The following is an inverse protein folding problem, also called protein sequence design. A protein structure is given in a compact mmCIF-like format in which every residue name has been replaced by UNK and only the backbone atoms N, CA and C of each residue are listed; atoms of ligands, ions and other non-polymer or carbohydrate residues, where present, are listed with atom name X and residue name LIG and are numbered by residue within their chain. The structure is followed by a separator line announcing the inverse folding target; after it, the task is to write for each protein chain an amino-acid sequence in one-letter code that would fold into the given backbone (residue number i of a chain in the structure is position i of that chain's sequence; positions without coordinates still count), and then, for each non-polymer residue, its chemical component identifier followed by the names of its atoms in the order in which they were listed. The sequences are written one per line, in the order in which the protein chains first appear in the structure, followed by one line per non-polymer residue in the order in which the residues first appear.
data_IF_809092768988
#
_entry.id   IF_809092768988
#
_cell.length_a   1.000
_cell.length_b   1.000
_cell.length_c   1.000
_cell.angle_alpha   90.00
_cell.angle_beta   90.00
_cell.angle_gamma   90.00
#
_symmetry.space_group_name_H-M   'P 1'
#
loop_
_entity.id
_entity.type
_entity.pdbx_description
1 polymer ?
#
# COMPACT_ATOMS: atom_id res chain seq x y z
N UNK A 1 -15.76 -19.23 49.03
CA UNK A 1 -17.36 -18.30 47.97
C UNK A 1 -17.09 -18.30 46.72
N UNK A 2 -17.57 -19.85 45.91
CA UNK A 2 -17.40 -19.64 44.56
C UNK A 2 -19.24 -19.76 44.37
N UNK A 3 -19.53 -19.29 42.91
CA UNK A 3 -21.00 -19.15 42.35
C UNK A 3 -21.94 -17.73 42.86
N UNK A 4 -21.24 -16.81 41.82
CA UNK A 4 -22.73 -15.52 41.39
C UNK A 4 -22.20 -15.63 39.78
N UNK A 5 -21.27 -15.59 39.23
CA UNK A 5 -20.62 -15.13 37.81
C UNK A 5 -21.66 -16.26 36.87
N UNK A 6 -21.65 -17.74 37.22
CA UNK A 6 -22.22 -18.59 36.41
C UNK A 6 -23.38 -18.56 36.66
N UNK A 7 -23.95 -18.41 37.71
CA UNK A 7 -25.69 -17.85 37.76
C UNK A 7 -26.00 -16.76 37.47
N UNK A 8 -25.37 -15.23 36.94
CA UNK A 8 -25.72 -14.48 35.65
C UNK A 8 -25.58 -14.41 34.25
N UNK A 9 -24.59 -15.62 33.75
CA UNK A 9 -24.26 -16.01 32.08
C UNK A 9 -25.82 -16.67 32.22
N UNK A 10 -25.86 -17.71 32.91
CA UNK A 10 -27.17 -18.78 32.93
C UNK A 10 -28.59 -18.06 32.37
N UNK A 11 -29.01 -17.07 33.41
CA UNK A 11 -29.96 -15.97 33.70
C UNK A 11 -29.76 -15.33 32.39
N UNK A 12 -29.10 -14.85 31.59
CA UNK A 12 -28.87 -13.61 30.62
C UNK A 12 -29.32 -14.44 29.31
N UNK A 13 -28.67 -15.97 29.45
CA UNK A 13 -29.30 -16.85 28.55
C UNK A 13 -30.37 -16.97 28.04
N UNK A 14 -30.99 -17.95 29.37
CA UNK A 14 -32.29 -18.09 29.43
C UNK A 14 -33.26 -17.24 29.52
N UNK A 15 -32.95 -15.65 29.67
CA UNK A 15 -33.47 -14.37 29.43
C UNK A 15 -34.07 -14.46 28.13
N UNK A 16 -32.78 -14.33 26.96
CA UNK A 16 -32.74 -13.96 25.55
C UNK A 16 -33.39 -15.53 24.84
N UNK A 17 -33.23 -16.76 25.78
CA UNK A 17 -34.37 -17.47 25.08
C UNK A 17 -35.58 -17.35 25.50
N UNK A 18 -35.79 -16.94 26.41
CA UNK A 18 -37.30 -16.65 27.09
C UNK A 18 -37.76 -16.01 26.00
N UNK A 19 -37.16 -14.53 25.69
CA UNK A 19 -38.01 -13.61 24.89
C UNK A 19 -38.04 -13.94 23.34
N UNK A 20 -36.99 -14.64 23.26
CA UNK A 20 -36.96 -15.54 22.05
C UNK A 20 -38.30 -16.46 21.70
N UNK A 21 -38.23 -17.51 22.42
CA UNK A 21 -39.70 -17.96 22.64
C UNK A 21 -40.56 -17.40 22.59
N UNK A 22 -41.23 -16.68 23.43
CA UNK A 22 -42.22 -14.93 23.14
C UNK A 22 -42.61 -14.99 22.52
N UNK A 23 -41.47 -14.22 21.29
CA UNK A 23 -41.52 -13.60 20.13
C UNK A 23 -41.83 -14.94 19.03
N UNK A 24 -41.32 -16.29 19.27
CA UNK A 24 -41.97 -17.05 18.01
C UNK A 24 -43.61 -17.05 18.36
N UNK A 25 -43.97 -17.35 19.45
CA UNK A 25 -45.25 -17.28 20.03
C UNK A 25 -45.92 -16.35 19.55
N UNK A 26 -45.57 -15.58 19.88
CA UNK A 26 -46.39 -13.86 19.17
C UNK A 26 -46.72 -13.93 17.68
N UNK A 27 -45.21 -14.21 16.60
CA UNK A 27 -45.45 -14.49 15.53
C UNK A 27 -46.36 -15.80 15.29
N UNK A 28 -46.15 -16.87 15.48
CA UNK A 28 -47.39 -17.49 15.20
C UNK A 28 -48.91 -17.37 15.23
N UNK A 29 -49.22 -16.85 16.91
CA UNK A 29 -50.21 -15.96 16.83
C UNK A 29 -51.08 -15.23 15.65
N UNK A 30 -49.93 -14.47 15.23
CA UNK A 30 -50.32 -13.39 14.62
C UNK A 30 -50.49 -13.82 13.09
N UNK A 31 -50.63 -15.28 12.84
CA UNK A 31 -51.16 -15.87 11.53
C UNK A 31 -49.08 -16.08 10.60
N UNK A 32 -48.25 -15.93 11.28
CA UNK A 32 -47.29 -16.38 10.60
C UNK A 32 -46.31 -17.83 10.87
N UNK A 33 -46.86 -18.51 9.77
CA UNK A 33 -46.34 -20.26 10.35
C UNK A 33 -45.06 -20.02 10.82
N UNK A 34 -44.71 -21.45 11.74
CA UNK A 34 -43.25 -22.07 12.35
C UNK A 34 -42.26 -21.94 11.29
N UNK A 35 -42.65 -22.61 10.06
CA UNK A 35 -41.72 -22.50 9.10
C UNK A 35 -41.63 -21.66 8.36
N UNK A 36 -42.26 -20.15 8.45
CA UNK A 36 -41.70 -19.15 7.75
C UNK A 36 -40.59 -18.07 9.02
N UNK A 37 -40.84 -18.52 10.11
CA UNK A 37 -39.87 -17.96 11.03
C UNK A 37 -38.93 -18.54 11.47
N UNK A 38 -38.82 -20.34 10.92
CA UNK A 38 -37.76 -20.54 11.08
C UNK A 38 -37.05 -19.93 9.99
N UNK A 39 -37.69 -20.03 8.59
CA UNK A 39 -36.91 -19.80 7.12
C UNK A 39 -36.03 -17.98 7.41
N UNK A 40 -36.73 -17.15 8.01
CA UNK A 40 -36.80 -16.00 8.61
C UNK A 40 -34.97 -15.80 9.38
N UNK A 41 -35.63 -17.04 10.78
CA UNK A 41 -34.31 -17.15 11.40
C UNK A 41 -33.37 -17.58 10.35
N UNK A 42 -33.35 -18.61 9.85
CA UNK A 42 -32.26 -18.94 8.78
C UNK A 42 -31.67 -18.28 7.96
N UNK A 43 -32.42 -17.20 7.44
CA UNK A 43 -31.79 -15.91 6.63
C UNK A 43 -31.50 -15.24 7.78
N UNK A 44 -31.56 -14.70 8.44
CA UNK A 44 -31.07 -13.96 9.46
C UNK A 44 -29.74 -14.54 9.85
N UNK A 45 -29.45 -15.94 10.39
CA UNK A 45 -28.21 -16.63 10.70
C UNK A 45 -27.80 -16.76 9.80
N UNK A 46 -27.70 -17.05 8.10
CA UNK A 46 -27.02 -17.70 7.05
C UNK A 46 -27.07 -16.01 6.86
N UNK A 47 -27.51 -14.92 6.77
CA UNK A 47 -26.67 -13.54 6.69
C UNK A 47 -25.80 -13.09 7.40
N UNK A 48 -25.88 -13.44 8.78
CA UNK A 48 -25.42 -13.19 10.10
C UNK A 48 -23.68 -14.06 9.91
N UNK A 49 -23.53 -14.98 9.46
CA UNK A 49 -22.26 -16.04 9.39
C UNK A 49 -21.98 -15.68 8.23
N UNK A 50 -22.39 -14.72 7.09
CA UNK A 50 -21.99 -14.02 5.64
C UNK A 50 -20.97 -12.62 6.04
N UNK A 51 -21.07 -12.26 7.35
CA UNK A 51 -20.74 -10.89 8.01
C UNK A 51 -19.43 -10.98 8.82
N UNK A 52 -18.40 -11.45 8.37
CA UNK A 52 -16.90 -11.37 8.96
C UNK A 52 -16.32 -11.78 7.97
N UNK A 53 -15.28 -10.09 8.06
CA UNK A 53 -14.23 -9.70 6.92
C UNK A 53 -13.01 -10.67 7.61
N UNK A 54 -12.73 -12.03 6.55
CA UNK A 54 -11.02 -12.24 7.13
C UNK A 54 -9.73 -11.25 7.29
N UNK A 55 -9.36 -11.74 7.97
CA UNK A 55 -7.93 -11.04 8.13
C UNK A 55 -7.33 -10.24 7.41
N UNK A 56 -6.93 -11.20 5.86
CA UNK A 56 -6.92 -10.71 4.51
C UNK A 56 -7.92 -9.14 4.06
N UNK A 57 -9.12 -9.76 3.82
CA UNK A 57 -9.91 -8.19 3.59
C UNK A 57 -10.30 -7.54 4.35
N UNK A 58 -9.84 -7.45 6.25
CA UNK A 58 -9.95 -6.20 6.47
C UNK A 58 -8.25 -5.93 6.47
N UNK A 59 -7.62 -6.34 6.46
CA UNK A 59 -5.96 -5.73 5.88
C UNK A 59 -5.90 -4.68 4.71
N UNK A 60 -6.73 -5.46 4.16
CA UNK A 60 -6.89 -4.73 2.41
C UNK A 60 -7.81 -3.21 2.96
N UNK A 61 -8.55 -3.61 2.95
CA UNK A 61 -9.37 -2.16 3.16
C UNK A 61 -8.71 -1.05 4.69
N UNK A 62 -7.96 -1.63 5.12
CA UNK A 62 -7.38 -1.06 6.43
C UNK A 62 -6.40 -0.36 6.01
N UNK A 63 -5.20 -1.08 5.32
CA UNK A 63 -4.02 -0.42 4.30
C UNK A 63 -4.79 0.52 3.47
N UNK A 64 -5.66 0.13 2.50
CA UNK A 64 -6.16 1.18 1.53
C UNK A 64 -6.57 2.55 1.95
N UNK A 65 -7.45 2.42 2.75
CA UNK A 65 -7.90 3.42 3.95
C UNK A 65 -6.70 4.58 4.43
N UNK A 66 -5.68 3.91 4.80
CA UNK A 66 -4.55 4.90 5.02
C UNK A 66 -4.34 5.20 3.93
N UNK A 67 -3.31 4.52 2.82
CA UNK A 67 -3.33 4.84 1.88
C UNK A 67 -4.33 6.04 0.97
N UNK A 68 -5.38 6.18 0.85
CA UNK A 68 -5.99 6.70 0.09
C UNK A 68 -6.23 8.12 0.54
N UNK A 69 -6.56 8.31 2.51
CA UNK A 69 -6.46 9.70 2.97
C UNK A 69 -5.16 10.14 3.13
N UNK A 70 -3.85 9.47 2.85
CA UNK A 70 -2.54 10.06 2.54
C UNK A 70 -2.72 10.50 1.10
N UNK A 71 -3.47 9.74 0.30
CA UNK A 71 -3.34 10.55 -1.15
C UNK A 71 -4.35 11.35 -1.41
N UNK A 72 -5.21 11.89 -0.53
CA UNK A 72 -6.47 12.89 -1.06
C UNK A 72 -5.45 13.90 -0.38
N UNK A 73 -5.14 14.04 1.08
CA UNK A 73 -4.07 15.16 1.67
C UNK A 73 -2.65 15.50 0.37
N UNK A 74 -2.32 14.69 -0.16
CA UNK A 74 -1.53 14.81 -1.10
C UNK A 74 -1.94 15.36 -2.87
N UNK A 75 -2.48 15.04 -2.74
CA UNK A 75 -3.36 15.24 -4.76
C UNK A 75 -4.21 16.76 -4.31
N UNK A 76 -4.77 17.36 -2.74
CA UNK A 76 -5.09 18.24 -2.84
C UNK A 76 -4.31 19.58 -2.68
N UNK A 77 -3.00 19.07 -1.96
CA UNK A 77 -1.89 20.02 -2.42
C UNK A 77 -1.41 20.50 -3.83
N UNK A 78 -1.54 19.20 -4.61
CA UNK A 78 -1.01 19.43 -6.11
C UNK A 78 -1.79 20.04 -6.78
N UNK A 79 -2.61 19.65 -6.70
CA UNK A 79 -4.51 20.74 -7.42
C UNK A 79 -4.13 21.80 -7.67
N UNK A 80 -3.12 22.64 -6.24
CA UNK A 80 -3.27 23.82 -5.61
C UNK A 80 -1.96 24.13 -6.39
N UNK A 81 -1.50 23.59 -6.60
CA UNK A 81 0.26 24.16 -7.50
C UNK A 81 0.44 23.62 -8.76
N UNK A 82 -0.17 23.01 -9.36
CA UNK A 82 -0.54 22.36 -10.52
C UNK A 82 -0.70 23.44 -11.66
N UNK A 83 0.05 23.21 -13.07
CA UNK A 83 -0.04 24.54 -13.60
C UNK A 83 -0.60 24.40 -15.17
N UNK A 84 0.12 22.70 -15.39
CA UNK A 84 -0.32 21.92 -16.39
C UNK A 84 -1.71 21.38 -16.55
N UNK A 85 -2.65 22.36 -18.01
CA UNK A 85 -3.97 21.39 -17.33
C UNK A 85 -4.31 20.04 -18.09
N UNK A 86 -3.36 19.58 -18.70
CA UNK A 86 -3.19 17.80 -18.94
C UNK A 86 -3.20 17.22 -17.79
N UNK A 87 -2.44 17.41 -16.75
CA UNK A 87 -1.16 16.62 -15.44
C UNK A 87 -2.60 17.48 -14.37
N UNK A 88 -2.93 18.25 -14.67
CA UNK A 88 -4.49 18.73 -13.93
C UNK A 88 -5.45 17.61 -13.54
N UNK A 89 -6.30 17.27 -15.07
CA UNK A 89 -7.05 16.30 -15.25
C UNK A 89 -6.61 15.30 -14.25
N UNK A 90 -5.79 14.97 -14.38
CA UNK A 90 -5.12 13.59 -13.57
C UNK A 90 -5.23 13.15 -12.75
N UNK A 91 -4.68 14.55 -11.72
CA UNK A 91 -4.81 14.72 -10.22
C UNK A 91 -6.08 14.99 -9.95
N UNK A 92 -6.82 15.48 -10.64
CA UNK A 92 -8.52 15.50 -10.76
C UNK A 92 -9.31 14.45 -10.06
N UNK A 93 -8.90 13.66 -11.43
CA UNK A 93 -9.32 11.90 -11.29
C UNK A 93 -8.78 11.13 -9.93
N UNK A 94 -7.22 11.11 -9.75
CA UNK A 94 -7.02 10.54 -8.88
C UNK A 94 -7.29 10.83 -7.76
N UNK A 95 -7.84 12.22 -7.13
CA UNK A 95 -8.46 12.76 -5.92
C UNK A 95 -9.89 12.05 -5.85
N UNK A 96 -10.17 12.00 -6.87
CA UNK A 96 -11.90 11.39 -6.70
C UNK A 96 -12.31 10.03 -6.53
N UNK A 97 -11.08 9.42 -7.26
CA UNK A 97 -11.09 7.70 -7.01
C UNK A 97 -10.39 7.79 -5.71
N UNK A 98 -9.25 8.19 -4.86
CA UNK A 98 -8.94 8.58 -3.30
C UNK A 98 -10.70 8.53 -2.51
N UNK A 99 -11.12 9.39 -2.78
CA UNK A 99 -12.03 10.50 -2.09
C UNK A 99 -13.48 9.00 -2.05
N UNK A 100 -13.74 8.41 -3.62
CA UNK A 100 -14.47 7.33 -3.38
C UNK A 100 -14.21 6.16 -2.81
N UNK A 101 -13.38 6.00 -2.64
CA UNK A 101 -12.74 4.60 -2.00
C UNK A 101 -12.67 4.72 -0.73
N UNK A 102 -12.50 6.10 0.35
CA UNK A 102 -12.88 6.23 1.43
C UNK A 102 -14.16 5.62 1.21
N UNK A 103 -15.08 6.44 1.20
CA UNK A 103 -16.13 6.27 1.45
C UNK A 103 -16.93 4.95 1.10
N UNK A 104 -16.70 3.95 0.53
CA UNK A 104 -16.49 2.53 0.06
C UNK A 104 -16.65 1.47 0.93
N UNK A 105 -14.72 2.13 1.09
CA UNK A 105 -14.26 1.07 2.80
C UNK A 105 -15.34 1.52 4.11
N UNK A 106 -15.34 3.28 4.10
CA UNK A 106 -16.04 3.28 5.55
C UNK A 106 -17.31 2.28 5.62
N UNK A 107 -18.08 2.03 4.41
CA UNK A 107 -19.19 1.47 4.31
C UNK A 107 -19.18 -0.30 4.84
N UNK A 108 -18.24 -0.65 4.11
CA UNK A 108 -17.31 -2.31 4.66
C UNK A 108 -17.26 -2.42 5.69
N UNK A 109 -16.49 -1.17 6.35
CA UNK A 109 -16.23 -1.46 8.45
C UNK A 109 -17.47 -1.42 8.79
N UNK A 110 -18.05 -0.47 8.58
CA UNK A 110 -19.15 0.41 9.43
C UNK A 110 -20.17 -1.00 9.52
N UNK A 111 -20.27 -2.11 8.59
CA UNK A 111 -21.14 -3.10 8.24
C UNK A 111 -21.24 -4.35 9.05
N UNK A 112 -19.61 -4.36 9.40
CA UNK A 112 -19.07 -5.45 10.18
C UNK A 112 -18.48 -4.81 11.34
N UNK A 113 -19.18 -3.90 11.52
CA UNK A 113 -18.86 -3.69 13.35
C UNK A 113 -17.44 -2.83 14.09
N UNK A 114 -16.09 -3.00 12.75
CA UNK A 114 -14.98 -2.57 12.67
C UNK A 114 -14.64 -1.16 12.80
N UNK A 115 -13.90 -0.55 13.82
CA UNK A 115 -13.60 1.11 13.90
C UNK A 115 -13.27 1.18 12.62
N UNK A 116 -13.68 2.60 12.05
CA UNK A 116 -12.67 2.99 10.98
C UNK A 116 -11.58 3.54 11.68
N UNK A 117 -10.22 3.73 10.57
CA UNK A 117 -9.02 4.71 11.05
C UNK A 117 -9.32 5.90 10.71
N UNK A 118 -8.25 6.96 11.69
CA UNK A 118 -8.36 8.06 11.40
C UNK A 118 -7.73 8.35 10.17
N UNK A 119 -6.83 7.73 10.17
CA UNK A 119 -5.88 8.29 8.98
C UNK A 119 -5.23 9.48 8.59
N UNK A 120 -5.26 10.52 7.31
CA UNK A 120 -4.59 11.43 7.44
C UNK A 120 -5.97 12.58 6.80
N UNK A 121 -6.33 13.91 7.28
CA UNK A 121 -6.77 14.96 7.51
C UNK A 121 -6.50 16.04 6.82
N UNK A 122 -7.04 17.17 6.67
CA UNK A 122 -6.97 18.54 6.48
C UNK A 122 -5.23 18.75 7.29
N UNK A 123 -5.68 18.17 8.73
CA UNK A 123 -4.44 19.07 8.98
C UNK A 123 -2.85 18.18 8.82
N UNK A 124 -2.98 17.76 7.88
CA UNK A 124 -2.17 16.65 7.48
C UNK A 124 -1.63 17.36 6.01
N UNK A 125 -2.12 18.74 5.65
CA UNK A 125 -2.00 19.49 4.36
C UNK A 125 -1.90 20.75 5.02
N UNK A 126 -1.06 21.03 4.54
CA UNK A 126 -0.98 22.59 4.22
C UNK A 126 -0.93 23.21 2.77
N UNK A 127 -2.45 23.37 2.23
CA UNK A 127 -2.47 23.99 0.87
C UNK A 127 -1.67 25.07 0.55
N UNK A 128 -1.32 26.42 1.64
CA UNK A 128 -0.81 27.13 1.35
C UNK A 128 0.53 27.26 1.19
N UNK A 129 1.05 25.84 1.28
CA UNK A 129 2.59 26.29 0.97
C UNK A 129 2.88 26.25 -0.30
N UNK A 130 4.31 26.99 -0.78
CA UNK A 130 4.79 27.23 -2.04
C UNK A 130 5.30 25.65 -2.72
N UNK A 131 5.21 26.39 -3.75
CA UNK A 131 5.28 24.66 -4.68
C UNK A 131 6.41 23.88 -4.22
N UNK A 132 6.54 22.96 -4.19
CA UNK A 132 7.47 21.95 -3.62
C UNK A 132 8.05 20.99 -4.54
N UNK A 133 7.21 20.62 -5.42
CA UNK A 133 8.05 19.83 -6.92
C UNK A 133 7.02 20.36 -7.83
N UNK A 134 7.95 20.42 -9.14
CA UNK A 134 7.37 20.19 -10.60
C UNK A 134 6.44 19.66 -10.83
N UNK A 135 5.65 20.09 -11.96
CA UNK A 135 4.45 19.73 -12.93
C UNK A 135 5.05 17.92 -13.16
N UNK A 136 6.16 18.14 -13.92
CA UNK A 136 6.52 17.00 -14.20
C UNK A 136 6.82 15.80 -13.45
N UNK A 137 7.15 16.29 -11.70
CA UNK A 137 7.22 15.44 -10.74
C UNK A 137 5.87 14.79 -10.40
N UNK A 138 5.13 16.05 -10.12
CA UNK A 138 3.19 15.50 -9.96
C UNK A 138 2.77 14.46 -11.30
N UNK A 139 3.31 14.39 -12.20
CA UNK A 139 3.26 13.24 -13.06
C UNK A 139 3.82 11.93 -12.43
N UNK A 140 5.07 12.11 -12.09
CA UNK A 140 6.18 11.02 -12.43
C UNK A 140 5.35 10.51 -10.76
N UNK A 141 5.34 10.98 -9.79
CA UNK A 141 4.37 10.73 -8.51
C UNK A 141 3.12 9.53 -9.05
N UNK A 142 2.06 10.13 -9.28
CA UNK A 142 1.06 9.62 -10.24
C UNK A 142 1.15 8.54 -10.73
N UNK A 143 2.42 8.49 -11.39
CA UNK A 143 2.44 7.10 -12.05
C UNK A 143 2.92 5.86 -11.23
N UNK A 144 3.96 6.36 -10.29
CA UNK A 144 4.63 5.68 -9.19
C UNK A 144 3.82 5.03 -8.28
N UNK A 145 2.65 5.74 -7.91
CA UNK A 145 1.26 5.65 -7.17
C UNK A 145 0.15 4.40 -7.49
N UNK A 146 0.20 4.80 -8.81
CA UNK A 146 -1.13 3.84 -9.82
C UNK A 146 -0.47 2.59 -9.47
N UNK A 147 1.05 2.64 -9.97
CA UNK A 147 1.67 1.54 -9.86
C UNK A 147 1.30 0.20 -8.42
N UNK A 148 1.36 1.18 -7.12
CA UNK A 148 1.23 0.66 -6.17
C UNK A 148 -0.21 0.35 -5.89
N UNK A 149 -1.12 1.29 -6.72
CA UNK A 149 -2.64 0.61 -6.35
C UNK A 149 -2.97 -0.47 -7.10
N UNK A 150 -2.61 -0.44 -8.63
CA UNK A 150 -2.86 -1.55 -8.96
C UNK A 150 -1.85 -3.05 -8.47
N UNK A 151 -0.62 -3.02 -8.28
CA UNK A 151 -0.31 -4.05 -7.08
C UNK A 151 -1.30 -5.00 -6.55
N UNK A 152 -1.17 -3.67 -5.46
CA UNK A 152 -2.01 -3.81 -4.30
C UNK A 152 -3.71 -4.06 -4.28
N UNK A 153 -4.30 -3.75 -5.47
CA UNK A 153 -5.62 -4.53 -5.64
C UNK A 153 -5.78 -5.65 -6.26
N UNK A 154 -4.49 -5.68 -7.02
CA UNK A 154 -4.59 -7.16 -7.55
C UNK A 154 -4.30 -7.96 -6.71
N UNK A 155 -3.48 -7.79 -5.70
CA UNK A 155 -3.51 -9.11 -4.91
C UNK A 155 -5.04 -9.17 -3.37
N UNK A 156 -5.53 -7.82 -3.44
CA UNK A 156 -6.52 -8.11 -2.53
C UNK A 156 -7.93 -8.50 -3.16
N UNK A 157 -8.05 -8.83 -4.37
CA UNK A 157 -8.77 -9.72 -5.39
C UNK A 157 -8.32 -10.93 -4.51
N UNK A 158 -7.10 -11.27 -4.76
CA UNK A 158 -6.99 -12.92 -4.70
C UNK A 158 -6.83 -13.08 -3.52
N UNK A 159 -6.82 -12.51 -2.52
CA UNK A 159 -6.68 -12.70 -0.94
C UNK A 159 -7.99 -12.14 -0.34
N UNK A 160 -9.12 -12.27 -1.53
CA UNK A 160 -10.00 -12.24 -0.48
C UNK A 160 -11.21 -13.13 -0.65
N UNK A 161 -12.46 -13.33 -0.11
CA UNK A 161 -13.53 -14.95 -0.05
C UNK A 161 -14.22 -14.46 -0.53
N UNK A 162 -15.25 -13.08 -0.41
CA UNK A 162 -16.39 -12.32 -0.28
C UNK A 162 -16.15 -11.73 -1.63
N UNK A 163 -17.33 -12.43 -2.62
CA UNK A 163 -17.70 -11.45 -3.70
C UNK A 163 -17.76 -9.95 -3.66
N UNK A 164 -18.76 -9.33 -2.81
CA UNK A 164 -18.99 -8.11 -2.75
C UNK A 164 -17.18 -7.39 -2.71
N UNK A 165 -16.65 -8.00 -1.54
CA UNK A 165 -15.19 -7.18 -1.58
C UNK A 165 -13.95 -7.70 -2.70
N UNK A 166 -14.50 -8.54 -3.46
CA UNK A 166 -13.69 -8.99 -4.64
C UNK A 166 -13.93 -7.86 -5.90
N UNK A 167 -15.42 -7.44 -5.89
CA UNK A 167 -16.01 -6.82 -6.78
C UNK A 167 -15.76 -5.11 -6.92
N UNK A 168 -15.04 -5.13 -5.28
CA UNK A 168 -14.96 -4.19 -4.83
C UNK A 168 -13.55 -3.73 -5.29
N UNK A 169 -12.29 -4.38 -5.02
CA UNK A 169 -11.29 -4.17 -5.68
C UNK A 169 -10.89 -4.40 -7.08
N UNK A 170 -11.84 -5.21 -7.38
CA UNK A 170 -12.38 -5.28 -9.48
C UNK A 170 -12.47 -4.01 -9.73
N UNK A 171 -13.53 -3.24 -9.10
CA UNK A 171 -13.63 -1.88 -9.39
C UNK A 171 -12.62 -1.21 -9.41
N UNK A 172 -11.57 -0.92 -8.08
CA UNK A 172 -10.57 -0.07 -8.33
C UNK A 172 -9.09 -0.75 -8.83
N UNK A 173 -9.56 -1.99 -9.05
CA UNK A 173 -7.67 -2.28 -10.07
C UNK A 173 -8.69 -1.82 -11.90
N UNK A 174 -9.72 -1.55 -12.32
CA UNK A 174 -10.30 -1.28 -13.59
C UNK A 174 -10.17 0.39 -13.49
N UNK A 175 -10.64 1.13 -12.83
CA UNK A 175 -10.16 2.46 -12.41
C UNK A 175 -9.00 2.89 -12.45
N UNK A 176 -8.28 2.20 -11.56
CA UNK A 176 -6.44 2.62 -11.57
C UNK A 176 -5.99 2.17 -12.64
N UNK A 177 -6.12 1.36 -13.22
CA UNK A 177 -5.43 0.79 -14.83
C UNK A 177 -5.67 1.80 -15.89
N UNK A 178 -7.20 2.49 -15.95
CA UNK A 178 -7.67 3.78 -16.86
C UNK A 178 -6.81 5.03 -16.48
N UNK A 179 -6.69 5.18 -15.01
CA UNK A 179 -5.70 6.32 -14.87
C UNK A 179 -4.35 6.06 -15.22
N UNK A 180 -4.04 4.37 -14.70
CA UNK A 180 -2.63 4.56 -15.36
C UNK A 180 -2.35 4.84 -16.93
N UNK A 181 -3.21 4.26 -17.88
CA UNK A 181 -3.30 4.44 -19.03
C UNK A 181 -3.28 5.65 -19.59
N UNK A 182 -3.86 6.80 -18.56
CA UNK A 182 -4.03 8.02 -19.21
C UNK A 182 -2.43 8.52 -18.41
N UNK A 183 -2.11 8.77 -17.65
CA UNK A 183 -0.91 9.14 -17.19
C UNK A 183 0.01 8.77 -18.03
N UNK A 184 0.32 7.35 -18.52
CA UNK A 184 1.77 6.57 -19.95
C UNK A 184 1.23 7.16 -20.83
N UNK A 185 -0.31 7.89 -21.57
CA UNK A 185 0.50 8.69 -22.57
C UNK A 185 0.33 10.27 -22.41
N UNK A 186 0.28 10.63 -21.53
CA UNK A 186 0.81 12.02 -21.14
C UNK A 186 2.57 11.97 -20.70
N UNK A 187 2.94 11.22 -20.50
CA UNK A 187 3.95 10.78 -20.07
C UNK A 187 5.16 10.49 -21.03
N UNK A 188 4.47 9.63 -22.43
CA UNK A 188 5.28 9.20 -23.33
C UNK A 188 5.16 11.10 -24.42
N UNK A 189 5.07 12.16 -24.02
CA UNK A 189 5.24 13.41 -24.75
C UNK A 189 6.15 14.18 -23.96
N UNK A 190 6.20 13.82 -22.64
CA UNK A 190 7.14 14.78 -21.77
C UNK A 190 8.75 14.28 -21.89
N UNK A 191 9.91 15.32 -22.17
CA UNK A 191 11.16 15.02 -22.11
C UNK A 191 12.06 14.07 -21.82
N UNK A 192 11.69 13.99 -20.75
CA UNK A 192 12.06 12.95 -19.55
C UNK A 192 11.67 11.10 -19.52
N UNK A 193 10.81 10.89 -20.51
CA UNK A 193 10.08 9.65 -20.48
C UNK A 193 11.06 9.26 -21.07
N UNK A 194 11.48 7.32 -20.15
CA UNK A 194 12.24 6.78 -20.37
C UNK A 194 11.21 4.88 -20.21
N UNK A 195 11.30 4.89 -20.99
CA UNK A 195 11.35 3.33 -21.68
C UNK A 195 11.99 1.77 -20.86
N UNK A 196 11.76 1.42 -20.29
CA UNK A 196 12.47 0.01 -20.16
C UNK A 196 13.23 -0.36 -21.16
N UNK A 197 14.54 -0.97 -20.94
CA UNK A 197 15.52 -1.27 -22.54
C UNK A 197 14.26 -2.64 -23.47
N UNK A 198 14.88 -2.47 -24.89
CA UNK A 198 14.43 -3.55 -25.80
C UNK A 198 15.74 -4.51 -26.10
N UNK A 199 15.60 -5.51 -26.19
CA UNK A 199 16.41 -6.56 -26.14
C UNK A 199 16.09 -7.04 -28.06
N UNK A 200 17.16 -7.68 -28.92
CA UNK A 200 17.27 -7.79 -30.03
C UNK A 200 15.98 -9.44 -30.18
N UNK A 201 15.13 -9.32 -31.18
CA UNK A 201 14.57 -10.69 -31.14
C UNK A 201 15.42 -11.87 -31.53
N UNK A 202 15.31 -13.11 -30.87
CA UNK A 202 15.76 -14.57 -31.43
C UNK A 202 15.63 -15.35 -32.02
N UNK A 203 15.55 -15.89 -33.05
CA UNK A 203 15.58 -16.29 -33.98
C UNK A 203 15.37 -17.80 -33.78
N UNK A 204 15.73 -18.85 -32.84
CA UNK A 204 16.18 -19.93 -32.56
C UNK A 204 15.95 -20.07 -30.98
N UNK A 205 15.20 -21.10 -30.44
CA UNK A 205 15.22 -22.02 -28.90
C UNK A 205 16.60 -22.29 -28.71
N UNK A 206 17.27 -21.25 -27.63
CA UNK A 206 18.22 -21.31 -26.94
C UNK A 206 18.65 -22.30 -25.94
N UNK A 207 19.12 -23.21 -24.98
CA UNK A 207 19.41 -23.61 -23.55
C UNK A 207 20.43 -22.79 -22.95
N UNK A 208 20.12 -22.63 -21.55
CA UNK A 208 21.23 -22.73 -20.64
C UNK A 208 22.10 -23.69 -20.84
N UNK A 209 23.00 -23.08 -20.83
CA UNK A 209 24.38 -24.25 -21.15
C UNK A 209 25.10 -24.45 -19.71
N UNK A 210 24.86 -23.66 -18.90
CA UNK A 210 25.33 -23.29 -17.32
C UNK A 210 24.56 -23.22 -16.27
N UNK A 211 25.22 -23.71 -15.05
CA UNK A 211 23.96 -23.57 -14.27
C UNK A 211 23.71 -22.08 -13.45
N UNK A 212 24.65 -21.23 -13.78
CA UNK A 212 24.47 -19.90 -13.45
C UNK A 212 24.40 -18.85 -12.55
N UNK A 213 23.24 -20.12 -11.88
CA UNK A 213 23.38 -19.83 -10.18
C UNK A 213 24.76 -19.69 -9.45
N UNK A 214 26.12 -20.96 -9.64
CA UNK A 214 27.09 -21.31 -9.28
C UNK A 214 28.14 -20.51 -9.41
N UNK A 215 28.21 -20.55 -10.88
CA UNK A 215 29.19 -19.45 -11.41
C UNK A 215 29.53 -18.34 -11.50
N UNK A 216 28.48 -17.65 -11.36
CA UNK A 216 28.60 -15.70 -11.76
C UNK A 216 28.53 -15.31 -10.85
N UNK A 217 29.82 -15.60 -9.39
CA UNK A 217 30.29 -14.66 -8.13
C UNK A 217 31.82 -14.36 -8.71
N UNK A 218 32.41 -15.12 -9.61
CA UNK A 218 33.75 -14.72 -10.24
C UNK A 218 33.69 -15.00 -11.67
N UNK A 219 34.64 -14.36 -12.46
CA UNK A 219 34.65 -14.41 -13.93
C UNK A 219 33.60 -13.61 -14.53
N UNK A 220 33.84 -14.12 -16.23
CA UNK A 220 32.37 -13.18 -16.88
C UNK A 220 31.16 -13.82 -16.53
N UNK A 221 30.56 -12.89 -16.29
CA UNK A 221 29.23 -13.22 -15.98
C UNK A 221 27.94 -13.13 -17.70
N UNK A 222 27.32 -14.09 -17.77
CA UNK A 222 26.39 -14.37 -19.09
C UNK A 222 25.60 -12.94 -19.41
N UNK A 223 25.17 -12.36 -20.19
CA UNK A 223 24.07 -11.29 -20.57
C UNK A 223 22.89 -11.24 -19.42
N UNK A 224 22.59 -10.38 -18.89
CA UNK A 224 21.23 -10.11 -18.56
C UNK A 224 19.93 -10.53 -19.11
N UNK A 225 19.02 -11.41 -18.67
CA UNK A 225 17.80 -12.03 -19.87
C UNK A 225 16.57 -10.76 -19.45
N UNK A 226 15.79 -11.21 -20.41
CA UNK A 226 14.43 -9.93 -19.98
C UNK A 226 14.18 -9.83 -18.87
N UNK A 227 13.58 -10.92 -18.10
CA UNK A 227 13.27 -10.92 -16.65
C UNK A 227 14.12 -9.41 -15.81
N UNK A 228 15.30 -10.18 -15.73
CA UNK A 228 16.49 -9.48 -14.99
C UNK A 228 16.64 -7.65 -15.58
N UNK A 229 16.44 -7.66 -16.64
CA UNK A 229 16.00 -6.40 -17.15
C UNK A 229 15.12 -5.19 -16.78
N UNK A 230 13.96 -5.96 -16.70
CA UNK A 230 12.79 -5.60 -16.73
C UNK A 230 13.00 -5.43 -15.44
N UNK A 231 13.35 -6.28 -14.15
CA UNK A 231 13.21 -5.83 -12.45
C UNK A 231 14.15 -4.85 -12.66
N UNK A 232 15.11 -5.13 -13.00
CA UNK A 232 16.16 -4.29 -12.07
C UNK A 232 16.08 -2.54 -12.84
N UNK A 233 15.40 -2.53 -13.79
CA UNK A 233 15.01 -1.20 -14.68
C UNK A 233 13.83 -0.39 -13.83
N UNK A 234 13.09 -1.32 -13.21
CA UNK A 234 11.63 -0.86 -12.61
C UNK A 234 12.15 -0.96 -11.34
N UNK A 235 12.93 -1.01 -10.33
CA UNK A 235 13.29 -1.19 -9.00
C UNK A 235 14.20 -0.28 -9.08
N UNK A 236 15.03 0.08 -9.97
CA UNK A 236 15.71 1.24 -10.13
C UNK A 236 14.57 2.68 -9.93
N UNK A 237 14.07 2.79 -10.95
CA UNK A 237 13.41 4.03 -11.61
C UNK A 237 12.40 4.00 -10.24
N UNK A 238 11.84 2.97 -9.26
CA UNK A 238 11.32 3.47 -8.10
C UNK A 238 11.98 3.81 -6.56
N UNK A 239 13.14 3.31 -6.55
CA UNK A 239 14.44 3.47 -5.49
C UNK A 239 14.52 5.01 -5.99
N UNK A 240 14.77 5.90 -7.16
CA UNK A 240 14.73 6.84 -7.40
C UNK A 240 14.18 7.87 -7.31
N UNK A 241 12.71 7.45 -7.62
CA UNK A 241 11.57 8.03 -6.52
C UNK A 241 11.52 8.06 -5.26
N UNK A 242 12.16 7.15 -4.73
CA UNK A 242 12.39 6.87 -3.27
C UNK A 242 13.03 8.09 -2.74
N UNK A 243 14.35 8.49 -3.52
CA UNK A 243 15.70 9.07 -3.14
C UNK A 243 14.92 10.56 -3.62
N UNK A 244 14.21 11.09 -4.71
CA UNK A 244 13.75 12.31 -4.94
C UNK A 244 12.87 13.19 -3.74
N UNK A 245 11.90 12.08 -3.29
CA UNK A 245 10.68 12.37 -2.43
C UNK A 245 11.52 12.47 -1.12
N UNK A 246 12.09 11.48 -0.22
CA UNK A 246 12.95 11.70 0.66
C UNK A 246 13.85 13.05 0.65
N UNK A 247 14.55 13.39 -0.40
CA UNK A 247 15.03 14.85 -0.44
C UNK A 247 14.33 15.57 -0.35
N UNK A 248 13.03 16.25 -1.13
CA UNK A 248 11.80 17.04 -0.77
C UNK A 248 11.35 16.96 0.56
N UNK A 249 11.50 16.12 1.43
CA UNK A 249 10.72 15.84 2.91
C UNK A 249 11.96 16.12 3.82
N UNK A 250 13.17 15.63 3.54
CA UNK A 250 14.16 16.56 4.40
C UNK A 250 14.57 17.75 4.44
N UNK A 251 14.33 18.23 2.98
CA UNK A 251 14.32 20.20 2.86
C UNK A 251 12.94 20.78 3.80
N UNK A 252 11.85 19.99 4.20
CA UNK A 252 10.88 20.79 4.48
C UNK A 252 10.47 19.93 5.67
N UNK A 253 10.49 19.13 6.47
CA UNK A 253 10.38 18.41 7.63
C UNK A 253 10.43 19.35 8.82
N UNK A 254 9.72 19.55 9.60
CA UNK A 254 9.79 20.43 11.24
C UNK A 254 10.42 20.12 12.08
N UNK A 255 10.39 18.65 12.31
CA UNK A 255 11.10 17.65 13.58
C UNK A 255 12.57 17.17 13.23
N UNK A 256 13.39 17.54 13.73
CA UNK A 256 14.94 17.27 13.26
C UNK A 256 15.10 15.66 13.27
N UNK A 257 14.33 14.69 13.74
CA UNK A 257 14.79 13.28 13.87
C UNK A 257 13.95 13.02 12.30
N UNK A 258 12.72 13.54 12.04
CA UNK A 258 12.33 13.17 10.42
C UNK A 258 13.38 13.50 9.34
N UNK A 259 13.62 14.95 9.84
CA UNK A 259 14.69 15.20 8.85
C UNK A 259 15.86 14.40 8.75
N UNK A 260 16.74 13.80 9.44
CA UNK A 260 17.63 12.82 9.64
C UNK A 260 17.13 11.60 9.41
N UNK A 261 16.36 11.09 9.35
CA UNK A 261 15.54 10.07 8.79
C UNK A 261 15.70 10.62 7.13
N UNK A 262 14.64 11.54 6.99
CA UNK A 262 15.13 11.49 5.47
C UNK A 262 16.07 11.72 4.75
N UNK A 263 17.32 12.65 5.69
CA UNK A 263 18.91 12.41 4.86
C UNK A 263 18.89 11.53 4.33
N UNK A 264 19.13 10.53 5.63
CA UNK A 264 19.57 9.16 5.89
C UNK A 264 19.15 8.17 4.47
N UNK A 265 17.86 8.41 4.46
CA UNK A 265 16.97 8.06 3.46
C UNK A 265 17.52 8.30 1.82
N UNK A 266 17.94 9.56 2.00
CA UNK A 266 18.43 9.91 0.61
C UNK A 266 19.40 9.41 -0.34
N UNK A 267 20.11 8.73 1.27
CA UNK A 267 21.62 8.60 0.92
C UNK A 267 21.60 6.86 0.90
N UNK A 268 20.71 5.77 1.44
CA UNK A 268 20.35 4.41 1.06
C UNK A 268 20.05 4.51 0.00
N UNK A 269 18.88 4.95 -0.68
CA UNK A 269 18.24 4.74 -1.39
C UNK A 269 18.70 5.57 -3.12
N UNK A 270 19.84 6.48 -2.72
CA UNK A 270 20.98 6.91 -3.97
C UNK A 270 21.57 5.65 -3.92
N UNK A 271 22.60 4.82 -3.19
CA UNK A 271 23.34 4.34 -3.29
C UNK A 271 22.46 2.45 -3.79
N UNK A 272 21.10 2.43 -3.36
CA UNK A 272 20.35 0.93 -3.90
C UNK A 272 20.57 1.36 -5.55
N UNK A 273 19.70 2.17 -5.79
CA UNK A 273 19.35 2.85 -7.18
C UNK A 273 20.77 2.66 -7.98
N UNK A 274 21.72 3.45 -7.71
CA UNK A 274 22.85 3.54 -8.34
C UNK A 274 23.70 1.85 -8.12
N UNK A 275 23.16 0.89 -7.74
CA UNK A 275 23.95 -0.52 -7.70
C UNK A 275 23.36 -1.29 -8.45
N UNK A 276 21.65 -0.98 -8.90
CA UNK A 276 20.98 -1.42 -9.70
C UNK A 276 21.35 -0.91 -11.45
N UNK A 277 21.73 0.31 -11.62
CA UNK A 277 22.56 1.04 -12.79
C UNK A 277 23.30 0.24 -13.05
N UNK A 278 24.46 -0.11 -12.17
CA UNK A 278 25.50 0.05 -12.38
C UNK A 278 25.40 -1.99 -13.02
N UNK A 279 24.10 -2.64 -12.39
CA UNK A 279 24.54 -3.47 -12.86
C UNK A 279 23.66 -3.63 -14.56
N UNK A 280 23.20 -2.64 -14.92
CA UNK A 280 22.26 -2.52 -16.25
C UNK A 280 23.37 -2.27 -17.01
N UNK A 281 24.47 -1.23 -16.39
CA UNK A 281 25.58 -0.63 -17.31
C UNK A 281 26.23 -1.57 -17.87
N UNK A 282 26.66 -2.44 -17.18
CA UNK A 282 27.69 -3.80 -17.43
C UNK A 282 26.97 -4.32 -18.55
N UNK A 283 25.78 -3.85 -19.20
CA UNK A 283 25.63 -5.42 -20.55
C UNK A 283 25.18 -4.07 -21.34
N UNK A 284 25.51 -3.04 -21.33
CA UNK A 284 25.46 -1.39 -21.86
C UNK A 284 23.87 -0.62 -22.14
N UNK A 285 23.17 -1.02 -21.00
CA UNK A 285 21.65 -0.73 -20.97
C UNK A 285 21.59 0.46 -20.45
N UNK A 286 20.41 1.22 -21.04
CA UNK A 286 20.25 2.47 -20.63
C UNK A 286 19.58 2.33 -18.60
N UNK A 287 19.71 3.22 -18.29
CA UNK A 287 19.44 3.69 -16.61
C UNK A 287 18.21 4.40 -16.54
N UNK A 288 17.41 4.94 -15.56
CA UNK A 288 16.09 5.49 -15.08
C UNK A 288 16.46 6.64 -14.97
N UNK A 289 15.84 7.60 -15.10
CA UNK A 289 16.34 9.20 -15.08
C UNK A 289 15.83 9.67 -13.56
N UNK A 290 16.29 10.77 -13.55
CA UNK A 290 17.00 11.46 -12.00
C UNK A 290 16.13 12.39 -11.80
N UNK A 291 15.80 12.16 -10.82
CA UNK A 291 13.71 13.70 -10.28
C UNK A 291 14.44 14.25 -9.24
N UNK A 292 16.09 14.09 -9.09
CA UNK A 292 15.78 15.39 -7.75
C UNK A 292 16.07 16.86 -7.96
N UNK A 293 16.00 16.96 -9.81
CA UNK A 293 15.76 18.51 -10.02
C UNK A 293 14.49 19.24 -10.25
N UNK A 294 13.81 18.08 -9.97
CA UNK A 294 12.16 18.71 -10.19
C UNK A 294 11.52 19.37 -8.46
N UNK A 295 12.43 19.53 -7.43
CA UNK A 295 12.35 19.82 -6.32
C UNK A 295 12.36 21.25 -6.58
N UNK A 296 11.69 21.84 -5.89
CA UNK A 296 12.10 23.63 -5.90
C UNK A 296 12.45 24.20 -4.75
N UNK A 297 13.01 24.74 -4.59
CA UNK A 297 13.77 25.68 -2.77
C UNK A 297 12.48 25.65 -1.97
N UNK A 298 11.34 25.70 -1.81
CA UNK A 298 10.53 25.09 -0.84
C UNK A 298 10.74 25.29 0.26
N UNK A 299 10.73 26.04 1.43
CA UNK A 299 11.40 25.27 2.84
C UNK A 299 10.19 25.26 3.86
N UNK A 300 8.85 25.62 3.14
CA UNK A 300 7.69 25.59 3.81
C UNK A 300 7.31 24.01 3.56
N UNK A 301 6.66 22.99 4.65
CA UNK A 301 6.14 22.01 4.70
C UNK A 301 4.38 22.14 4.03
N UNK A 302 3.93 21.55 2.76
CA UNK A 302 2.91 21.17 2.44
C UNK A 302 2.04 20.06 3.40
N UNK A 303 3.25 19.32 4.03
CA UNK A 303 2.49 18.11 4.86
C UNK A 303 2.81 17.99 6.13
N UNK A 304 2.30 17.24 7.01
CA UNK A 304 2.65 17.74 8.54
C UNK A 304 3.78 16.21 8.34
N UNK A 305 4.63 16.33 9.62
CA UNK A 305 5.73 14.86 9.41
C UNK A 305 5.14 13.46 10.15
N UNK A 306 4.19 13.30 10.21
CA UNK A 306 3.36 11.74 10.32
C UNK A 306 2.96 11.69 8.95
N UNK A 307 2.83 12.46 7.85
CA UNK A 307 2.02 12.13 6.56
C UNK A 307 3.73 11.95 5.89
N UNK A 308 4.61 12.70 5.96
CA UNK A 308 5.68 12.18 5.59
C UNK A 308 6.69 10.76 5.65
N UNK A 309 6.29 10.38 7.23
CA UNK A 309 7.11 9.37 7.49
C UNK A 309 6.07 8.04 7.23
N UNK A 310 4.81 8.37 7.61
CA UNK A 310 3.95 7.25 6.73
C UNK A 310 4.19 7.29 5.53
N UNK A 311 4.43 8.22 4.62
CA UNK A 311 4.35 8.10 2.82
C UNK A 311 5.89 7.05 2.32
N UNK A 312 6.89 7.67 3.93
CA UNK A 312 8.32 6.25 3.91
C UNK A 312 7.86 4.82 3.86
N UNK A 313 7.22 4.71 5.11
CA UNK A 313 6.54 3.10 5.54
C UNK A 313 6.07 2.58 4.44
N UNK A 314 5.30 3.57 3.72
CA UNK A 314 4.54 2.87 2.43
C UNK A 314 5.37 2.61 1.82
N UNK A 315 6.31 3.32 1.58
CA UNK A 315 6.91 3.03 0.28
C UNK A 315 8.33 1.77 0.22
N UNK A 316 8.23 1.86 1.53
CA UNK A 316 9.50 0.39 1.75
C UNK A 316 8.82 -0.71 2.10
N UNK A 317 6.99 -0.65 2.25
CA UNK A 317 6.63 -1.83 1.97
C UNK A 317 6.41 -2.12 0.76
N UNK A 318 6.19 -1.75 -0.06
CA UNK A 318 6.21 -1.75 -1.17
C UNK A 318 7.21 -2.45 -2.25
N UNK A 319 8.62 -1.45 -1.45
CA UNK A 319 9.84 -1.58 -2.12
C UNK A 319 10.11 -3.43 -1.45
N UNK A 320 10.05 -3.88 -0.38
CA UNK A 320 10.32 -5.14 -0.02
C UNK A 320 9.36 -5.90 -0.80
N UNK A 321 7.94 -6.14 -1.13
CA UNK A 321 7.34 -6.45 -2.25
C UNK A 321 7.94 -7.27 -3.48
N UNK A 322 8.53 -5.44 -3.65
CA UNK A 322 8.92 -6.02 -4.91
C UNK A 322 10.32 -6.60 -5.11
N UNK A 323 11.48 -6.11 -4.06
CA UNK A 323 12.49 -7.38 -4.22
C UNK A 323 12.11 -8.41 -3.72
N UNK A 324 11.49 -8.88 -3.25
CA UNK A 324 10.96 -10.12 -2.84
C UNK A 324 10.59 -10.97 -4.51
N UNK A 325 10.14 -10.21 -5.03
CA UNK A 325 9.51 -10.87 -6.37
C UNK A 325 10.65 -10.97 -7.37
N UNK A 326 11.44 -9.69 -7.60
CA UNK A 326 12.96 -9.66 -7.87
C UNK A 326 13.89 -10.58 -7.65
N UNK A 327 14.02 -10.87 -6.74
CA UNK A 327 14.93 -12.46 -6.42
C UNK A 327 14.36 -13.67 -6.86
N UNK A 328 12.89 -13.97 -7.00
CA UNK A 328 12.44 -15.25 -7.27
C UNK A 328 12.47 -14.94 -8.45
N UNK A 329 12.46 -13.98 -9.70
CA UNK A 329 12.53 -13.85 -10.92
C UNK A 329 14.29 -13.43 -11.42
N UNK A 330 15.21 -13.54 -10.14
CA UNK A 330 16.44 -13.67 -10.73
C UNK A 330 17.40 -15.30 -10.52
N UNK A 331 18.22 -15.26 -11.84
CA UNK A 331 19.12 -16.30 -12.07
C UNK A 331 20.64 -15.89 -11.98
N UNK A 332 20.89 -14.76 -11.77
CA UNK A 332 22.34 -14.51 -11.90
C UNK A 332 22.68 -14.14 -10.18
N UNK A 333 23.48 -14.72 -9.34
CA UNK A 333 24.29 -14.94 -8.06
C UNK A 333 24.41 -13.53 -7.84
N UNK A 334 24.88 -12.42 -8.41
CA UNK A 334 25.42 -11.34 -8.15
C UNK A 334 23.95 -9.86 -8.45
N UNK A 335 23.02 -10.33 -8.80
CA UNK A 335 21.94 -9.67 -8.86
C UNK A 335 20.88 -10.06 -7.66
N UNK A 336 20.97 -11.32 -7.38
CA UNK A 336 20.37 -11.86 -6.09
C UNK A 336 20.95 -11.53 -4.70
N UNK A 337 22.42 -11.08 -4.71
CA UNK A 337 22.77 -10.78 -3.39
C UNK A 337 22.72 -9.23 -3.41
N UNK A 338 22.68 -8.71 -4.72
CA UNK A 338 22.37 -7.00 -5.29
C UNK A 338 21.30 -6.90 -4.02
N UNK A 339 19.83 -7.55 -4.70
CA UNK A 339 18.84 -7.64 -3.81
C UNK A 339 18.73 -7.85 -2.43
N UNK A 340 19.29 -8.82 -1.84
CA UNK A 340 19.29 -9.14 -0.35
C UNK A 340 19.91 -8.29 -0.02
N UNK A 341 20.92 -6.75 -0.31
CA UNK A 341 21.61 -6.09 0.36
C UNK A 341 20.71 -4.52 0.12
N UNK A 342 20.02 -4.30 -1.08
CA UNK A 342 19.16 -3.42 -1.05
C UNK A 342 17.78 -3.97 -0.20
N UNK A 343 17.66 -4.47 0.44
CA UNK A 343 16.38 -5.36 1.09
C UNK A 343 16.65 -5.40 2.83
N UNK A 344 17.69 -5.59 2.56
CA UNK A 344 18.50 -4.84 4.31
C UNK A 344 18.42 -3.86 4.85
N UNK A 345 18.35 -2.59 3.52
CA UNK A 345 18.81 -1.12 3.60
C UNK A 345 17.46 -0.63 3.86
N UNK A 346 16.01 -1.53 3.17
CA UNK A 346 15.34 -1.06 3.44
C UNK A 346 14.32 -1.34 4.32
N UNK A 347 14.50 -2.46 4.88
CA UNK A 347 13.91 -3.19 6.37
C UNK A 347 14.30 -2.47 7.64
N UNK A 348 15.94 -2.04 7.00
CA UNK A 348 16.12 -0.89 8.12
C UNK A 348 15.64 0.74 8.32
N UNK A 349 15.04 1.08 7.30
CA UNK A 349 14.34 2.50 7.28
C UNK A 349 12.96 2.06 7.48
N UNK A 350 12.24 1.03 7.20
CA UNK A 350 11.12 0.23 7.36
C UNK A 350 10.93 0.65 9.30
N UNK A 351 12.34 0.05 10.06
CA UNK A 351 12.80 -0.41 11.69
C UNK A 351 12.21 1.43 12.08
N UNK A 352 12.73 2.29 11.43
CA UNK A 352 13.37 3.23 11.55
C UNK A 352 11.76 4.52 11.79
N UNK A 353 10.89 3.82 10.57
CA UNK A 353 9.41 4.23 10.45
C UNK A 353 8.71 3.95 11.28
N UNK A 354 8.89 2.90 11.96
CA UNK A 354 7.94 2.13 13.04
C UNK A 354 8.26 3.06 14.31
N UNK A 355 9.86 3.04 14.76
CA UNK A 355 10.09 3.57 15.97
C UNK A 355 9.66 5.12 15.63
N UNK A 356 9.75 5.78 15.07
CA UNK A 356 9.47 7.34 14.72
C UNK A 356 7.80 7.65 14.68
N UNK A 357 7.31 6.37 14.22
CA UNK A 357 5.81 6.63 14.58
C UNK A 357 5.48 5.94 15.99
N UNK A 358 5.81 5.25 16.51
CA UNK A 358 5.49 4.90 17.55
C UNK A 358 5.69 5.49 18.66
N UNK A 359 7.02 6.44 18.94
CA UNK A 359 7.49 7.49 19.31
C UNK A 359 6.12 8.73 19.31
N UNK A 360 5.76 8.94 18.53
CA UNK A 360 4.88 10.21 17.94
C UNK A 360 3.32 9.77 18.30
N UNK A 361 3.21 8.85 18.45
CA UNK A 361 1.86 8.38 18.94
C UNK A 361 1.16 8.24 17.49
N UNK A 362 1.70 8.44 16.02
CA UNK A 362 1.64 8.26 14.18
C UNK A 362 1.11 7.25 14.28
N UNK A 363 1.38 5.77 14.58
CA UNK A 363 0.95 4.81 14.07
C UNK A 363 -0.24 3.94 14.72
N UNK A 364 -1.56 3.78 13.77
CA UNK A 364 -2.50 3.43 14.21
C UNK A 364 -2.62 1.59 14.29
N UNK A 365 -3.15 1.33 15.69
CA UNK A 365 -3.16 0.15 15.63
C UNK A 365 -4.15 -0.88 14.84
N UNK A 366 -4.08 -1.79 14.23
CA UNK A 366 -4.69 -2.42 13.23
C UNK A 366 -5.18 -3.37 13.87
N UNK A 367 -6.42 -3.90 13.73
CA UNK A 367 -7.11 -4.71 14.49
C UNK A 367 -6.59 -6.18 14.28
N UNK A 368 -5.87 -6.53 15.44
CA UNK A 368 -5.07 -7.77 16.16
C UNK A 368 -6.12 -9.07 16.27
N UNK A 369 -5.53 -10.37 16.41
CA UNK A 369 -5.79 -11.39 16.74
C UNK A 369 -6.46 -11.72 18.65
N UNK A 370 -7.08 -11.57 18.72
CA UNK A 370 -7.50 -11.89 20.58
C UNK A 370 -6.12 -12.80 21.01
N UNK A 371 -5.69 -11.50 22.80
CA UNK A 371 -4.53 -12.05 22.87
C UNK A 371 -5.21 -12.87 24.27
N UNK A 372 -5.48 -13.94 24.23
CA UNK A 372 -5.94 -15.31 24.94
C UNK A 372 -5.19 -15.47 26.30
N UNK A 373 -4.15 -15.22 26.21
CA UNK A 373 -3.08 -15.36 27.56
C UNK A 373 -3.50 -14.20 28.55
N UNK A 374 -3.58 -12.77 28.01
CA UNK A 374 -3.79 -11.44 28.70
C UNK A 374 -5.23 -11.76 29.26
N UNK A 375 -6.69 -12.71 28.22
CA UNK A 375 -7.60 -12.96 28.65
C UNK A 375 -8.00 -14.37 29.80
N UNK A 376 -6.83 -14.92 30.05
CA UNK A 376 -6.78 -15.84 30.74
C UNK A 376 -6.54 -15.61 32.11
N UNK A 377 -5.47 -14.42 32.09
CA UNK A 377 -4.92 -13.79 33.52
C UNK A 377 -5.86 -12.48 33.86
N UNK A 378 -6.63 -12.05 33.26
CA UNK A 378 -7.32 -11.18 33.75
C UNK A 378 -8.92 -11.43 34.06
N UNK A 379 -8.58 -13.14 34.57
CA UNK A 379 -10.16 -13.17 35.45
C UNK A 379 -9.70 -13.39 37.40
N UNK A 380 -8.70 -12.59 37.79
CA UNK A 380 -8.32 -12.50 38.77
C UNK A 380 -8.72 -10.97 39.42
N UNK A 381 -9.20 -9.85 38.57
CA UNK A 381 -9.49 -8.69 38.95
C UNK A 381 -11.02 -8.24 39.82
#
# INVERSE_FOLDING_TARGET
MIDNTHHNSNIATSKVQNLFQQFIEEKVKSGISSAEITSLLTQITKKAEKNTLTAAELSALWLQYLGDSMAICVYKYFLNIVEDEEIKSILELSLQLSEGHIAKITEFLESENYQIPLGFTEKDVNLNAPRLFTDSFLLFYSYIMAIHGLTAYSLAITNSERQDIQNYFYECLVTSKDLFQKIVNLAKNQPFYSSVPTIPSSHEVEFVDSTGIISNLFGDKRPLNSSEISNLFFNSKKTGFVRSLSLAFSQVAELEEVRKFMVKNVELSGKDAESFNTILQQDHLPIPESWDAEITDSKVSPFSDKLMVFHAAFLVNAALSYYGASIGASLRSDIILNYEKVLNHAMHAGSTCYKIMVKYGWLEKQPEAIDRKSLAQDSEK
#
